data_IF_098918866816
#
_entry.id   IF_098918866816
#
_cell.length_a   1.000
_cell.length_b   1.000
_cell.length_c   1.000
_cell.angle_alpha   90.00
_cell.angle_beta   90.00
_cell.angle_gamma   90.00
#
_symmetry.space_group_name_H-M   'P 1'
#
loop_
_entity.id
_entity.type
_entity.pdbx_description
1 polymer ?
#
# COMPACT_ATOMS: atom_id res chain seq x y z
N UNK A 1 44.43 -43.85 -12.73
CA UNK A 1 43.24 -43.93 -13.36
C UNK A 1 42.86 -42.31 -13.37
N UNK A 2 42.51 -42.02 -14.05
CA UNK A 2 42.30 -40.45 -14.89
C UNK A 2 40.64 -40.61 -15.37
N UNK A 3 39.92 -39.86 -13.89
CA UNK A 3 38.69 -39.61 -13.66
C UNK A 3 38.26 -38.60 -14.88
N UNK A 4 37.93 -39.37 -16.32
CA UNK A 4 36.55 -38.26 -16.96
C UNK A 4 35.14 -38.00 -16.56
N UNK A 5 35.26 -37.41 -15.92
CA UNK A 5 34.11 -36.62 -15.46
C UNK A 5 33.95 -35.10 -16.52
N UNK A 6 33.56 -35.50 -18.09
CA UNK A 6 33.36 -35.07 -19.07
C UNK A 6 31.78 -34.22 -19.17
N UNK A 7 31.69 -32.98 -18.12
CA UNK A 7 30.18 -32.46 -18.22
C UNK A 7 29.69 -32.47 -19.42
N UNK A 8 28.58 -32.88 -20.16
CA UNK A 8 28.41 -32.52 -21.57
C UNK A 8 27.64 -31.28 -21.31
N UNK A 9 28.36 -30.13 -21.71
CA UNK A 9 27.53 -28.73 -21.91
C UNK A 9 26.30 -28.54 -23.00
N UNK A 10 25.36 -29.41 -22.04
CA UNK A 10 24.17 -29.21 -23.58
C UNK A 10 23.80 -28.04 -23.43
N UNK A 11 24.40 -26.98 -24.17
CA UNK A 11 24.22 -25.16 -24.21
C UNK A 11 22.82 -25.27 -24.19
N UNK A 12 21.61 -25.90 -23.71
CA UNK A 12 20.31 -25.44 -23.87
C UNK A 12 20.24 -24.38 -22.88
N UNK A 13 20.42 -22.76 -23.75
CA UNK A 13 20.19 -21.69 -22.71
C UNK A 13 18.33 -21.71 -22.38
N UNK A 14 18.53 -22.00 -21.69
CA UNK A 14 16.71 -22.01 -21.12
C UNK A 14 16.39 -20.75 -21.27
N UNK A 15 15.57 -20.56 -22.32
CA UNK A 15 15.15 -19.19 -22.79
C UNK A 15 13.88 -19.36 -21.60
N UNK A 16 13.68 -18.75 -20.93
CA UNK A 16 12.81 -17.60 -20.23
C UNK A 16 12.01 -17.02 -21.27
N UNK A 17 11.07 -17.49 -22.03
CA UNK A 17 9.85 -16.91 -22.69
C UNK A 17 9.83 -15.96 -21.94
N UNK A 18 10.63 -14.33 -22.20
CA UNK A 18 10.10 -13.56 -21.83
C UNK A 18 8.55 -13.15 -22.18
N UNK A 19 7.27 -13.57 -21.61
CA UNK A 19 6.26 -13.08 -21.57
C UNK A 19 5.60 -11.92 -21.91
N UNK A 20 6.36 -11.41 -22.56
CA UNK A 20 6.18 -9.76 -22.85
C UNK A 20 4.56 -10.22 -23.65
N UNK A 21 3.77 -9.97 -22.64
CA UNK A 21 2.05 -10.10 -22.50
C UNK A 21 2.13 -9.11 -23.33
N UNK A 22 1.74 -9.06 -24.68
CA UNK A 22 1.14 -8.24 -25.41
C UNK A 22 1.25 -7.13 -25.49
N UNK A 23 0.87 -6.19 -26.94
CA UNK A 23 1.18 -4.65 -27.11
C UNK A 23 -0.67 -4.38 -26.29
N UNK A 24 -0.80 -4.35 -25.32
CA UNK A 24 -1.45 -3.35 -24.38
C UNK A 24 -1.24 -2.16 -24.41
N UNK A 25 -2.38 -1.11 -24.96
CA UNK A 25 -2.39 0.27 -24.97
C UNK A 25 -1.83 0.78 -24.54
N UNK A 26 -0.42 1.13 -25.12
CA UNK A 26 0.46 2.15 -24.76
C UNK A 26 0.36 3.60 -24.31
N UNK A 27 -1.08 3.73 -24.49
CA UNK A 27 -1.39 5.13 -24.32
C UNK A 27 -2.68 5.33 -22.49
N UNK A 28 -2.96 3.78 -22.67
CA UNK A 28 -4.11 4.06 -21.60
C UNK A 28 -3.14 3.80 -20.41
N UNK A 29 -2.00 2.68 -20.20
CA UNK A 29 -1.14 2.30 -18.87
C UNK A 29 0.15 4.25 -18.90
N UNK A 30 0.32 4.85 -19.56
CA UNK A 30 0.75 6.08 -19.46
C UNK A 30 -0.42 7.00 -19.28
N UNK A 31 -1.61 7.34 -19.65
CA UNK A 31 -2.24 7.92 -18.67
C UNK A 31 -2.24 7.64 -17.30
N UNK A 32 -2.37 6.30 -17.05
CA UNK A 32 -2.31 5.87 -15.56
C UNK A 32 -1.10 6.21 -14.81
N UNK A 33 -0.34 5.93 -15.34
CA UNK A 33 1.35 6.29 -14.25
C UNK A 33 1.44 7.99 -14.59
N UNK A 34 0.80 8.73 -15.35
CA UNK A 34 1.24 9.77 -14.86
C UNK A 34 -0.02 10.73 -14.25
N UNK A 35 -1.36 10.17 -13.88
CA UNK A 35 -2.10 10.15 -13.16
C UNK A 35 -2.01 9.83 -11.97
N UNK A 36 -1.45 8.68 -11.24
CA UNK A 36 -0.96 8.25 -10.50
C UNK A 36 0.02 9.41 -9.70
N UNK A 37 0.96 9.66 -10.53
CA UNK A 37 1.99 10.21 -10.23
C UNK A 37 1.54 11.90 -9.86
N UNK A 38 0.98 12.27 -10.32
CA UNK A 38 0.52 13.80 -10.28
C UNK A 38 -0.87 13.76 -8.60
N UNK A 39 -1.36 12.53 -9.26
CA UNK A 39 -2.16 12.62 -7.41
C UNK A 39 -1.47 12.44 -6.38
N UNK A 40 -0.52 11.34 -6.33
CA UNK A 40 0.37 10.76 -5.46
C UNK A 40 0.95 12.54 -4.85
N UNK A 41 1.59 13.21 -5.77
CA UNK A 41 2.21 13.97 -5.92
C UNK A 41 1.02 15.48 -5.05
N UNK A 42 0.03 15.82 -5.62
CA UNK A 42 -0.96 16.42 -4.55
C UNK A 42 -1.58 16.06 -3.50
N UNK A 43 -1.83 14.71 -2.97
CA UNK A 43 -2.03 13.80 -1.90
C UNK A 43 -0.62 14.09 -1.29
N UNK A 44 0.15 13.80 -1.20
CA UNK A 44 1.34 14.46 -0.66
C UNK A 44 1.92 15.91 -0.08
N UNK A 45 1.59 16.59 -0.87
CA UNK A 45 1.58 18.05 -0.19
C UNK A 45 0.39 18.31 0.71
N UNK A 46 -0.95 17.84 -0.17
CA UNK A 46 -1.67 18.62 0.81
C UNK A 46 -1.43 17.51 2.51
N UNK A 47 -1.23 16.51 2.08
CA UNK A 47 -1.34 15.46 3.15
C UNK A 47 -0.05 16.24 4.85
N UNK A 48 1.60 16.89 3.82
CA UNK A 48 2.35 17.17 4.48
C UNK A 48 2.17 18.45 5.00
N UNK A 49 1.30 19.44 4.53
CA UNK A 49 0.77 20.70 4.75
C UNK A 49 0.24 20.44 5.78
N UNK A 50 -1.11 19.45 6.11
CA UNK A 50 -1.83 19.14 7.38
C UNK A 50 -1.13 18.45 8.34
N UNK A 51 -0.08 17.23 7.88
CA UNK A 51 0.85 16.91 9.14
C UNK A 51 1.65 17.71 10.13
N UNK A 52 1.63 19.20 8.97
CA UNK A 52 3.10 19.88 9.89
C UNK A 52 2.30 20.60 10.82
N UNK A 53 1.05 21.22 10.20
CA UNK A 53 0.31 21.83 11.41
C UNK A 53 -0.41 21.30 12.27
N UNK A 54 -0.88 19.95 12.22
CA UNK A 54 -0.96 18.89 13.70
C UNK A 54 0.51 18.93 14.43
N UNK A 55 1.71 18.63 14.03
CA UNK A 55 2.82 18.82 14.58
C UNK A 55 2.77 20.09 15.45
N UNK A 56 3.00 21.09 14.84
CA UNK A 56 3.49 22.00 15.14
C UNK A 56 2.78 22.34 16.66
N UNK A 57 1.36 21.74 16.66
CA UNK A 57 0.60 21.69 18.18
C UNK A 57 0.54 20.44 18.81
N UNK A 58 1.36 19.42 18.45
CA UNK A 58 1.56 18.40 19.51
C UNK A 58 2.93 18.35 20.16
N UNK A 59 2.33 17.55 21.38
CA UNK A 59 3.65 17.42 22.49
C UNK A 59 4.73 16.29 21.73
N UNK A 60 5.56 15.90 22.39
CA UNK A 60 6.32 14.89 22.17
C UNK A 60 5.91 13.81 22.61
N UNK A 61 5.37 13.11 23.19
CA UNK A 61 4.41 12.17 23.66
C UNK A 61 3.61 11.97 22.06
N UNK A 62 2.78 13.17 21.86
CA UNK A 62 1.83 13.19 21.20
C UNK A 62 2.10 12.97 19.72
N UNK A 63 3.76 13.02 18.79
CA UNK A 63 3.75 12.62 18.24
C UNK A 63 4.51 11.49 17.92
N UNK A 64 5.38 10.78 18.96
CA UNK A 64 5.46 9.62 19.01
C UNK A 64 4.18 9.00 18.63
N UNK A 65 3.10 8.97 19.32
CA UNK A 65 2.00 8.04 18.71
C UNK A 65 1.73 8.24 17.44
N UNK A 66 1.72 9.38 17.24
CA UNK A 66 1.04 9.63 15.73
C UNK A 66 2.01 9.29 15.07
N UNK A 67 3.35 9.07 15.26
CA UNK A 67 4.39 8.39 13.97
C UNK A 67 3.98 6.62 14.04
N UNK A 68 3.66 6.24 15.40
CA UNK A 68 3.58 4.88 15.82
C UNK A 68 2.15 4.29 14.67
N UNK A 69 1.10 5.32 14.80
CA UNK A 69 -0.14 5.13 13.80
C UNK A 69 0.34 5.22 12.99
N UNK A 70 1.18 6.47 12.08
CA UNK A 70 1.32 6.31 10.86
C UNK A 70 2.07 5.22 10.25
N UNK A 71 2.86 4.42 11.19
CA UNK A 71 3.64 3.09 10.44
C UNK A 71 2.31 1.72 10.63
N UNK A 72 1.81 1.57 11.59
CA UNK A 72 1.04 0.72 11.71
C UNK A 72 -0.27 1.13 10.35
N UNK A 73 -0.42 2.04 10.11
CA UNK A 73 -1.38 2.44 8.69
C UNK A 73 -0.63 1.63 7.39
N UNK A 74 0.66 2.44 7.39
CA UNK A 74 1.59 2.00 6.30
C UNK A 74 1.18 0.40 6.48
N UNK A 75 1.76 -0.83 7.51
CA UNK A 75 1.81 -2.04 7.25
C UNK A 75 0.20 -2.32 6.98
N UNK A 76 -0.62 -1.86 7.29
CA UNK A 76 -1.80 -2.12 7.25
C UNK A 76 -2.53 -2.16 5.94
N UNK A 77 -2.43 -1.35 4.87
CA UNK A 77 -2.34 -1.26 4.07
C UNK A 77 -1.49 -2.07 3.04
N UNK A 78 -0.37 -1.96 3.43
CA UNK A 78 1.03 -3.37 2.85
C UNK A 78 0.43 -4.46 2.51
N UNK A 79 -0.32 -4.91 3.43
CA UNK A 79 -1.08 -6.50 3.90
C UNK A 79 -2.45 -6.22 2.96
N UNK A 80 -2.78 -5.43 2.88
CA UNK A 80 -4.16 -5.04 1.86
C UNK A 80 -3.30 -5.29 0.42
N UNK A 81 -2.51 -4.65 0.34
CA UNK A 81 -2.06 -4.82 -1.35
C UNK A 81 -0.95 -5.76 -1.98
N UNK A 82 -0.21 -6.60 -0.86
CA UNK A 82 -0.06 -8.11 -0.72
C UNK A 82 -1.36 -8.96 -1.01
N UNK A 83 -1.93 -8.81 -0.10
CA UNK A 83 -3.41 -9.74 -0.20
C UNK A 83 -3.82 -9.74 -1.96
N UNK A 84 -4.35 -8.81 -2.23
CA UNK A 84 -5.21 -8.55 -3.67
C UNK A 84 -3.96 -9.30 -4.51
N UNK A 85 -2.77 -9.44 -4.46
CA UNK A 85 -1.97 -9.58 -5.51
C UNK A 85 -1.66 -11.26 -5.16
N UNK A 86 -2.04 -12.00 -3.97
CA UNK A 86 -2.02 -12.81 -3.46
C UNK A 86 -3.24 -13.99 -3.44
N UNK A 87 -4.12 -13.01 -3.89
CA UNK A 87 -5.68 -13.90 -3.60
C UNK A 87 -6.34 -14.55 -5.20
N UNK A 88 -6.42 -15.30 -5.23
CA UNK A 88 -7.33 -16.38 -5.87
C UNK A 88 -8.76 -16.04 -6.73
N UNK A 89 -9.40 -15.76 -7.84
CA UNK A 89 -10.32 -15.35 -8.30
C UNK A 89 -11.44 -16.62 -8.02
N UNK A 90 -11.18 -18.14 -7.88
CA UNK A 90 -12.10 -19.35 -8.10
C UNK A 90 -12.92 -19.52 -6.75
N UNK A 91 -12.32 -19.04 -5.06
CA UNK A 91 -12.95 -19.14 -4.80
C UNK A 91 -14.35 -18.01 -4.24
N UNK A 92 -14.07 -16.80 -4.83
CA UNK A 92 -14.36 -15.25 -4.90
C UNK A 92 -16.13 -15.73 -6.19
N UNK A 93 -15.82 -16.54 -7.57
CA UNK A 93 -16.79 -16.70 -8.50
C UNK A 93 -17.57 -18.00 -7.66
N UNK A 94 -17.09 -19.14 -6.96
CA UNK A 94 -18.29 -19.46 -6.10
C UNK A 94 -19.24 -18.81 -5.01
N UNK A 95 -18.40 -18.02 -4.05
CA UNK A 95 -19.11 -16.97 -3.78
C UNK A 95 -19.94 -16.34 -4.69
N UNK A 96 -20.00 -15.18 -5.39
CA UNK A 96 -20.45 -14.82 -6.27
C UNK A 96 -21.93 -15.42 -6.53
N UNK A 97 -21.20 -16.76 -7.41
CA UNK A 97 -23.03 -17.49 -7.55
C UNK A 97 -24.24 -17.76 -6.51
N UNK A 98 -23.27 -18.11 -5.28
CA UNK A 98 -24.26 -18.12 -4.29
C UNK A 98 -24.57 -16.65 -3.89
N UNK A 99 -24.57 -15.37 -4.41
CA UNK A 99 -25.03 -14.28 -4.29
C UNK A 99 -24.25 -13.99 -2.74
N UNK A 100 -23.18 -14.14 -2.36
CA UNK A 100 -22.44 -13.70 -1.26
C UNK A 100 -22.18 -11.94 -1.51
N UNK A 101 -22.21 -11.50 -0.54
CA UNK A 101 -22.01 -9.66 -0.33
C UNK A 101 -20.65 -9.67 -0.20
N UNK A 102 -20.43 -9.04 -1.56
CA UNK A 102 -18.51 -8.39 -1.55
C UNK A 102 -18.31 -9.09 -2.11
N UNK A 103 -18.91 -10.15 -2.76
CA UNK A 103 -18.10 -11.34 -3.90
C UNK A 103 -17.75 -10.41 -5.05
N UNK A 104 -18.34 -10.17 -5.74
CA UNK A 104 -18.34 -9.24 -7.05
C UNK A 104 -17.22 -8.21 -6.83
N UNK A 105 -17.13 -7.85 -5.31
CA UNK A 105 -16.19 -6.41 -5.49
C UNK A 105 -14.97 -7.22 -4.99
N UNK A 106 -14.54 -8.52 -4.61
CA UNK A 106 -13.27 -8.94 -4.83
C UNK A 106 -12.90 -9.45 -5.67
N UNK A 107 -14.33 -9.67 -6.98
CA UNK A 107 -13.39 -10.02 -8.35
C UNK A 107 -12.48 -8.90 -8.58
N UNK A 108 -13.40 -7.88 -8.63
CA UNK A 108 -12.79 -6.14 -9.01
C UNK A 108 -11.57 -5.92 -8.24
N UNK A 109 -11.44 -6.36 -7.41
CA UNK A 109 -9.79 -5.58 -7.00
C UNK A 109 -8.78 -6.50 -7.39
N UNK A 110 -9.14 -7.81 -6.90
CA UNK A 110 -8.13 -9.24 -7.82
C UNK A 110 -7.88 -8.62 -9.33
N UNK A 111 -8.51 -8.65 -9.94
CA UNK A 111 -8.43 -8.35 -11.55
C UNK A 111 -7.62 -6.86 -12.01
N UNK A 112 -8.03 -5.74 -10.81
CA UNK A 112 -7.01 -4.29 -10.84
C UNK A 112 -5.80 -4.61 -10.02
N UNK A 113 -5.32 -5.93 -9.51
CA UNK A 113 -4.50 -6.39 -8.38
C UNK A 113 -3.03 -5.08 -8.28
N UNK A 114 -2.46 -5.29 -9.72
CA UNK A 114 -1.25 -4.50 -10.20
C UNK A 114 -1.33 -2.76 -9.38
N UNK A 115 -2.77 -2.24 -10.34
CA UNK A 115 -3.32 -0.82 -9.77
C UNK A 115 -3.24 -1.12 -8.11
N UNK A 116 -4.35 -1.72 -7.81
CA UNK A 116 -4.55 -1.38 -5.96
C UNK A 116 -3.12 -1.66 -5.29
N UNK A 117 -2.46 -3.07 -5.61
CA UNK A 117 -1.34 -3.01 -4.67
C UNK A 117 -0.23 -2.01 -4.89
N UNK A 118 0.17 -1.32 -6.32
CA UNK A 118 0.96 0.05 -6.43
C UNK A 118 0.31 1.15 -5.50
N UNK A 119 -0.64 1.46 -5.61
CA UNK A 119 -1.26 2.12 -4.44
C UNK A 119 -0.91 1.77 -2.99
N UNK A 120 -1.45 0.80 -2.62
CA UNK A 120 -1.55 0.28 -1.30
C UNK A 120 0.03 0.16 -0.62
N UNK A 121 0.79 0.22 -1.65
CA UNK A 121 2.61 -0.36 -1.12
C UNK A 121 2.72 0.81 -1.53
N UNK A 122 2.80 1.28 -2.52
CA UNK A 122 4.08 2.31 -3.04
C UNK A 122 3.43 3.59 -2.41
N UNK A 123 2.44 4.03 -2.82
CA UNK A 123 1.96 5.65 -3.07
C UNK A 123 1.38 6.08 -1.21
N UNK A 124 0.78 4.92 -0.83
CA UNK A 124 0.32 4.81 0.25
C UNK A 124 1.63 4.84 1.64
N UNK A 125 2.67 4.19 0.92
CA UNK A 125 4.01 3.69 1.63
C UNK A 125 4.77 4.51 1.47
N UNK A 126 5.21 5.10 0.55
CA UNK A 126 5.82 6.48 0.04
C UNK A 126 5.23 8.03 1.19
N UNK A 127 3.83 7.81 0.96
CA UNK A 127 3.52 9.13 1.86
C UNK A 127 3.68 8.67 3.20
N UNK A 128 3.62 7.99 3.76
CA UNK A 128 3.52 7.57 5.32
C UNK A 128 5.10 7.50 5.41
N UNK A 129 6.03 6.99 4.73
CA UNK A 129 7.63 7.38 4.90
C UNK A 129 7.85 9.07 5.31
N UNK A 130 7.76 9.35 3.90
CA UNK A 130 7.96 10.73 4.04
C UNK A 130 7.08 11.37 5.34
N UNK A 131 5.79 11.11 5.67
CA UNK A 131 5.30 12.58 6.80
C UNK A 131 6.24 11.88 8.16
N UNK A 132 6.16 10.57 8.13
CA UNK A 132 7.01 10.11 9.40
C UNK A 132 8.77 10.23 9.90
N UNK A 133 9.00 10.06 8.67
CA UNK A 133 10.20 11.17 8.64
C UNK A 133 10.64 12.21 9.41
N UNK A 134 9.69 13.38 8.57
CA UNK A 134 9.22 14.78 8.53
C UNK A 134 9.06 14.65 10.39
N UNK A 135 8.01 13.98 10.63
CA UNK A 135 7.46 13.98 12.04
C UNK A 135 8.93 13.33 13.27
N UNK A 136 9.39 12.76 13.03
CA UNK A 136 10.63 12.18 13.66
C UNK A 136 11.76 13.55 13.70
N UNK A 137 11.66 14.40 12.74
CA UNK A 137 12.93 15.34 12.34
C UNK A 137 12.24 16.08 13.39
N UNK A 138 11.12 16.25 13.34
CA UNK A 138 10.42 17.79 14.23
C UNK A 138 10.44 17.25 15.46
N UNK A 139 10.48 15.86 16.19
CA UNK A 139 10.90 15.50 17.50
C UNK A 139 12.23 15.95 17.99
N UNK A 140 13.16 15.72 17.34
CA UNK A 140 14.39 15.62 17.47
C UNK A 140 14.92 17.34 17.66
N UNK A 141 14.34 18.14 16.55
CA UNK A 141 14.50 19.23 17.06
C UNK A 141 14.10 19.95 18.06
N UNK A 142 12.77 19.37 18.60
CA UNK A 142 11.93 19.55 19.69
C UNK A 142 12.51 19.19 20.92
N UNK A 143 13.56 18.23 21.25
CA UNK A 143 14.14 17.05 22.52
C UNK A 143 15.63 18.32 22.08
N UNK A 144 16.11 18.34 21.42
CA UNK A 144 17.83 18.65 21.22
C UNK A 144 18.08 19.99 21.23
N UNK A 145 16.95 20.86 20.89
CA UNK A 145 17.49 21.78 20.51
C UNK A 145 18.13 22.21 18.79
N UNK A 146 19.01 23.54 18.44
CA UNK A 146 19.76 23.63 17.48
C UNK A 146 21.00 23.11 17.60
N UNK A 147 21.50 22.45 18.77
CA UNK A 147 22.84 21.47 18.84
C UNK A 147 23.36 20.50 17.86
N UNK A 148 24.77 21.01 17.66
CA UNK A 148 25.18 19.99 16.36
C UNK A 148 25.35 18.74 16.31
N UNK A 149 25.04 18.09 17.86
CA UNK A 149 24.71 16.32 17.94
C UNK A 149 23.50 15.79 17.76
N UNK A 150 22.42 17.09 16.58
CA UNK A 150 21.35 16.39 16.01
C UNK A 150 21.23 15.37 15.10
N UNK A 151 22.21 15.65 14.61
CA UNK A 151 22.71 14.47 13.37
C UNK A 151 22.49 12.66 13.49
N UNK A 152 23.02 12.71 14.70
CA UNK A 152 23.04 11.16 15.18
C UNK A 152 22.02 10.96 15.41
N UNK A 153 21.10 11.58 16.30
CA UNK A 153 19.74 11.15 17.04
C UNK A 153 18.96 11.03 15.99
N UNK A 154 18.74 12.10 15.08
CA UNK A 154 18.18 11.80 13.89
C UNK A 154 18.29 10.67 12.76
N UNK A 155 19.16 10.27 12.81
CA UNK A 155 19.97 8.90 12.18
C UNK A 155 19.14 7.52 12.81
N UNK A 156 19.32 7.89 14.15
CA UNK A 156 18.99 6.53 15.02
C UNK A 156 17.43 6.63 15.13
N UNK A 157 16.84 7.61 15.46
CA UNK A 157 15.39 7.87 15.44
C UNK A 157 15.11 7.15 13.97
N UNK A 158 15.37 7.76 13.16
CA UNK A 158 15.23 7.42 11.65
C UNK A 158 15.37 6.00 10.87
N UNK A 159 16.42 5.79 11.37
CA UNK A 159 17.10 3.96 11.54
C UNK A 159 15.56 3.21 11.78
N UNK A 160 15.26 4.08 13.34
CA UNK A 160 14.38 3.02 13.95
C UNK A 160 12.90 2.66 13.73
N UNK A 161 12.70 4.05 12.98
CA UNK A 161 10.99 4.12 12.54
C UNK A 161 11.30 3.52 11.00
N UNK A 162 12.53 2.89 10.53
CA UNK A 162 13.06 2.29 8.89
C UNK A 162 12.54 0.81 9.23
N UNK A 163 13.36 0.85 10.30
CA UNK A 163 13.38 -0.53 11.30
C UNK A 163 11.98 -1.69 11.55
N UNK A 164 11.25 -0.87 12.11
CA UNK A 164 9.97 -1.04 12.55
C UNK A 164 8.90 -0.83 11.45
N UNK A 165 9.43 -0.48 10.33
CA UNK A 165 8.37 -0.18 9.09
C UNK A 165 8.72 -1.66 8.34
N UNK A 166 9.50 -2.12 8.12
CA UNK A 166 10.29 -2.81 7.20
C UNK A 166 9.95 -4.31 7.87
N UNK A 167 10.33 -3.95 9.08
CA UNK A 167 9.90 -5.36 10.17
C UNK A 167 8.79 -5.66 9.96
N UNK A 168 7.78 -4.61 9.96
CA UNK A 168 6.22 -4.54 10.45
C UNK A 168 5.76 -5.23 8.91
N UNK A 169 5.85 -4.40 8.00
CA UNK A 169 5.64 -4.82 6.85
C UNK A 169 6.34 -6.64 6.17
N UNK A 170 6.91 -7.30 6.64
CA UNK A 170 7.51 -8.07 6.38
C UNK A 170 6.95 -9.56 7.43
N UNK A 171 6.49 -8.56 8.49
CA UNK A 171 5.56 -9.52 9.33
C UNK A 171 4.39 -9.97 8.95
N UNK A 172 3.65 -8.61 8.58
CA UNK A 172 2.66 -8.59 7.54
C UNK A 172 2.05 -9.68 6.43
N UNK A 173 3.31 -9.41 5.36
CA UNK A 173 3.02 -10.20 4.22
C UNK A 173 3.38 -11.47 4.61
N UNK A 174 3.65 -11.98 5.38
CA UNK A 174 3.20 -13.34 5.78
C UNK A 174 1.70 -14.16 6.14
N UNK A 175 1.46 -13.07 6.92
CA UNK A 175 -0.46 -12.88 7.32
C UNK A 175 -1.02 -13.07 6.34
N UNK A 176 -0.47 -11.70 4.94
CA UNK A 176 -1.10 -11.42 4.07
C UNK A 176 -1.18 -13.04 3.10
N UNK A 177 -0.28 -13.26 2.57
CA UNK A 177 0.25 -14.62 2.19
C UNK A 177 -0.90 -15.89 2.36
N UNK A 178 -0.94 -16.10 3.99
CA UNK A 178 -1.69 -17.18 4.70
C UNK A 178 -2.69 -17.14 4.15
N UNK A 179 -3.41 -15.79 4.69
CA UNK A 179 -4.85 -15.52 4.67
C UNK A 179 -5.35 -14.93 3.28
N UNK A 180 -4.86 -14.60 2.23
CA UNK A 180 -5.39 -13.78 0.95
C UNK A 180 -6.62 -13.24 1.22
N UNK A 181 -7.49 -14.25 1.01
CA UNK A 181 -8.51 -14.68 0.15
C UNK A 181 -9.50 -14.23 1.39
N UNK A 182 -9.01 -14.22 2.84
CA UNK A 182 -10.40 -13.82 3.71
C UNK A 182 -9.98 -12.41 3.97
N UNK A 183 -8.68 -11.76 3.97
CA UNK A 183 -8.62 -10.35 3.89
C UNK A 183 -9.32 -9.80 3.09
N UNK A 184 -8.99 -10.45 1.67
CA UNK A 184 -9.43 -9.93 0.56
C UNK A 184 -11.64 -9.73 0.42
N UNK A 185 -11.99 -10.52 1.09
CA UNK A 185 -12.75 -10.88 1.54
C UNK A 185 -13.67 -9.51 2.32
N UNK A 186 -13.18 -9.15 3.62
CA UNK A 186 -13.10 -8.55 4.76
C UNK A 186 -12.92 -7.11 3.74
N UNK A 187 -11.89 -6.63 3.26
CA UNK A 187 -11.93 -5.34 2.75
C UNK A 187 -13.21 -5.25 1.58
N UNK A 188 -13.40 -6.58 1.14
CA UNK A 188 -14.82 -6.15 -0.45
C UNK A 188 -15.76 -5.82 0.22
N UNK A 189 -16.25 -6.84 1.45
CA UNK A 189 -17.15 -6.69 2.30
C UNK A 189 -17.39 -4.79 2.79
N UNK A 190 -16.44 -4.37 3.53
CA UNK A 190 -15.92 -2.93 3.39
C UNK A 190 -16.89 -1.66 2.89
N UNK A 191 -15.70 -2.43 1.60
CA UNK A 191 -15.83 -1.36 0.43
C UNK A 191 -17.14 -1.44 -0.39
N UNK A 192 -17.88 -2.40 -0.50
CA UNK A 192 -19.61 -3.14 -0.77
C UNK A 192 -20.44 -1.93 0.21
N UNK A 193 -20.22 -2.20 1.47
CA UNK A 193 -20.90 -1.68 2.28
C UNK A 193 -20.83 0.12 2.26
N UNK A 194 -19.83 0.33 2.38
CA UNK A 194 -19.52 2.19 1.45
C UNK A 194 -19.91 2.41 0.80
N UNK A 195 -19.73 1.85 -0.35
CA UNK A 195 -20.43 1.79 -1.92
C UNK A 195 -22.23 2.11 -2.00
N UNK A 196 -22.36 0.91 -1.18
CA UNK A 196 -23.77 0.98 -0.77
C UNK A 196 -24.65 2.27 -0.13
N UNK A 197 -24.00 2.98 1.41
CA UNK A 197 -24.36 3.59 2.04
C UNK A 197 -24.14 4.90 1.26
N UNK A 198 -22.82 5.18 0.45
CA UNK A 198 -22.45 6.62 -0.21
C UNK A 198 -23.98 6.64 -1.20
N UNK A 199 -24.10 5.20 -1.85
CA UNK A 199 -25.01 5.65 -3.02
C UNK A 199 -26.98 5.84 -2.30
N UNK A 200 -26.99 5.45 -1.51
CA UNK A 200 -27.64 6.06 -0.67
C UNK A 200 -28.04 7.31 -0.37
N UNK A 201 -27.29 7.83 -0.14
CA UNK A 201 -26.89 9.63 0.00
C UNK A 201 -27.01 10.53 -0.99
N UNK A 202 -26.60 9.69 -2.45
CA UNK A 202 -26.08 9.85 -3.60
C UNK A 202 -27.68 10.11 -4.30
N UNK A 203 -28.58 8.89 -3.90
CA UNK A 203 -29.55 9.17 -4.31
C UNK A 203 -31.06 10.26 -3.12
N UNK A 204 -30.21 10.29 -1.82
CA UNK A 204 -31.16 11.37 -1.74
C UNK A 204 -31.03 12.33 -1.88
N UNK A 205 -29.90 12.71 -1.96
CA UNK A 205 -29.46 14.45 -2.79
C UNK A 205 -29.91 14.50 -4.25
N UNK A 206 -30.19 13.43 -4.98
CA UNK A 206 -31.13 13.62 -5.95
C UNK A 206 -32.34 14.05 -5.99
N UNK A 207 -33.31 13.31 -4.98
CA UNK A 207 -34.73 13.15 -4.87
C UNK A 207 -34.84 14.89 -4.01
N UNK A 208 -34.09 15.21 -3.55
CA UNK A 208 -34.36 16.80 -3.11
C UNK A 208 -34.18 18.36 -4.03
N UNK A 209 -33.36 17.57 -5.14
CA UNK A 209 -33.28 18.74 -6.43
C UNK A 209 -34.16 18.82 -7.23
N UNK A 210 -34.85 17.85 -6.91
CA UNK A 210 -36.71 17.69 -8.44
C UNK A 210 -37.58 17.48 -7.34
N UNK A 211 -37.87 18.76 -6.54
CA UNK A 211 -38.84 19.59 -5.75
C UNK A 211 -38.70 21.39 -6.00
#
# INVERSE_FOLDING_TARGET
MVDHYRHPADDKKIKFKSTTKAAVSKKSDAIWILTITIVSFIVSAALTVASSKVLQQAGIITALIVIFIIVLVNIFFDIIGTSVTAAEEKPFHAMASRKIFGAKQAIRLIRNADKVSNVCNDVIGDICGIISGAAGAYIIIRIIGSQSNTTVAELIMTGLITALTVGGKALGKTIALRNSNYIIYKVSVIISFIKERLFIFRRKGKLVNEK
#
